data_IF_183293969824
#
_entry.id   IF_183293969824
#
_cell.length_a   1.000
_cell.length_b   1.000
_cell.length_c   1.000
_cell.angle_alpha   90.00
_cell.angle_beta   90.00
_cell.angle_gamma   90.00
#
_symmetry.space_group_name_H-M   'P 1'
#
loop_
_entity.id
_entity.type
_entity.pdbx_description
1 polymer ?
#
# COMPACT_ATOMS: atom_id res chain seq x y z
N UNK A 1 73.29 -67.00 36.63
CA UNK A 1 71.27 -66.67 36.80
C UNK A 1 70.68 -65.53 36.75
N UNK A 2 70.66 -64.81 35.27
CA UNK A 2 70.20 -63.58 34.82
C UNK A 2 68.80 -63.35 34.77
N UNK A 3 68.21 -62.62 35.71
CA UNK A 3 66.92 -61.95 35.73
C UNK A 3 66.71 -60.97 34.61
N UNK A 4 66.01 -61.55 33.93
CA UNK A 4 65.40 -60.61 32.90
C UNK A 4 63.46 -59.87 33.63
N UNK A 5 64.19 -58.30 33.28
CA UNK A 5 63.07 -57.43 33.77
C UNK A 5 61.96 -57.21 32.98
N UNK A 6 61.13 -57.48 32.66
CA UNK A 6 59.99 -57.16 31.40
C UNK A 6 58.89 -56.12 31.85
N UNK A 7 59.41 -54.78 31.55
CA UNK A 7 58.45 -53.65 31.77
C UNK A 7 57.54 -53.95 30.92
N UNK A 8 56.06 -53.72 31.18
CA UNK A 8 55.03 -53.46 30.90
C UNK A 8 54.87 -52.04 30.54
N UNK A 9 54.80 -51.59 29.20
CA UNK A 9 54.21 -50.18 28.66
C UNK A 9 52.66 -50.41 28.32
N UNK A 10 52.07 -49.33 29.67
CA UNK A 10 50.61 -49.19 29.40
C UNK A 10 50.34 -47.77 28.56
N UNK A 11 49.82 -48.21 27.30
CA UNK A 11 49.46 -47.18 26.38
C UNK A 11 47.92 -47.07 26.91
N UNK A 12 47.72 -45.22 27.26
CA UNK A 12 46.69 -44.71 27.84
C UNK A 12 46.10 -44.02 26.71
N UNK A 13 44.52 -44.00 26.09
CA UNK A 13 43.95 -44.03 25.18
C UNK A 13 43.17 -42.69 26.35
N UNK A 14 44.01 -41.77 25.45
CA UNK A 14 43.31 -40.43 26.11
C UNK A 14 42.05 -40.15 24.53
N UNK A 15 41.26 -40.75 24.74
CA UNK A 15 39.80 -40.32 24.38
C UNK A 15 39.52 -38.48 24.79
N UNK A 16 39.50 -37.69 23.38
CA UNK A 16 39.15 -36.55 23.05
C UNK A 16 37.86 -36.63 23.03
N UNK A 17 36.75 -35.52 24.05
CA UNK A 17 35.49 -35.21 23.58
C UNK A 17 35.22 -34.48 22.36
N UNK A 18 35.11 -35.12 21.29
CA UNK A 18 33.91 -34.10 20.28
C UNK A 18 33.21 -33.40 20.71
N UNK A 19 33.00 -32.17 20.72
CA UNK A 19 32.16 -31.49 20.88
C UNK A 19 31.74 -31.35 19.32
N UNK A 20 30.46 -31.82 19.61
CA UNK A 20 29.01 -31.53 18.30
C UNK A 20 28.76 -30.29 18.44
N UNK A 21 29.29 -29.18 18.09
CA UNK A 21 28.72 -27.79 17.74
C UNK A 21 27.11 -27.83 17.05
N UNK A 22 26.43 -27.92 17.77
CA UNK A 22 24.97 -27.44 16.77
C UNK A 22 24.81 -26.23 16.69
N UNK A 23 25.21 -26.38 15.26
CA UNK A 23 25.00 -24.67 14.75
C UNK A 23 23.66 -24.80 14.37
N UNK A 24 23.02 -24.12 15.20
CA UNK A 24 22.13 -23.57 15.12
C UNK A 24 21.41 -22.36 13.85
N UNK A 25 21.09 -23.11 13.09
CA UNK A 25 20.51 -22.07 11.47
C UNK A 25 19.64 -20.96 12.71
N UNK A 26 20.48 -19.85 12.52
CA UNK A 26 19.98 -18.59 12.59
C UNK A 26 19.00 -18.15 11.24
N UNK A 27 17.33 -18.39 11.06
CA UNK A 27 17.09 -18.12 10.36
C UNK A 27 17.24 -16.35 10.28
N UNK A 28 17.79 -15.92 8.80
CA UNK A 28 17.82 -14.62 8.75
C UNK A 28 16.44 -13.77 9.18
N UNK A 29 16.38 -12.84 9.46
CA UNK A 29 15.21 -11.95 10.20
C UNK A 29 14.70 -11.39 8.68
N UNK A 30 13.60 -11.74 8.84
CA UNK A 30 12.14 -11.67 7.33
C UNK A 30 11.79 -10.07 7.81
N UNK A 31 11.98 -9.45 7.07
CA UNK A 31 11.52 -7.97 6.53
C UNK A 31 9.84 -7.83 6.71
N UNK A 32 9.30 -7.00 7.66
CA UNK A 32 7.99 -7.16 8.08
C UNK A 32 7.30 -5.95 7.46
N UNK A 33 6.65 -6.36 6.38
CA UNK A 33 5.78 -5.08 5.51
C UNK A 33 4.91 -4.54 5.79
N UNK A 34 4.04 -3.70 5.51
CA UNK A 34 2.71 -2.97 5.43
C UNK A 34 1.89 -2.56 4.46
N UNK A 35 0.84 -2.81 3.52
CA UNK A 35 0.45 -2.08 2.97
C UNK A 35 -0.58 -0.98 2.84
N UNK A 36 -0.88 0.34 3.12
CA UNK A 36 -2.02 0.80 3.46
C UNK A 36 -2.36 1.81 2.36
N UNK A 37 -3.55 1.99 2.43
CA UNK A 37 -4.42 2.82 0.99
C UNK A 37 -5.62 2.83 0.30
N UNK A 38 -5.93 3.29 -0.80
CA UNK A 38 -6.98 3.33 -1.34
C UNK A 38 -6.82 2.36 -2.26
N UNK A 39 -7.89 2.29 -3.47
CA UNK A 39 -7.84 1.43 -4.36
C UNK A 39 -6.74 1.44 -5.59
N UNK A 40 -6.15 2.43 -5.58
CA UNK A 40 -4.49 2.69 -5.85
C UNK A 40 -3.71 1.16 -5.40
N UNK A 41 -3.78 1.36 -4.16
CA UNK A 41 -3.14 0.60 -3.65
C UNK A 41 -3.53 -1.16 -3.35
N UNK A 42 -4.96 -1.45 -3.45
CA UNK A 42 -5.81 -2.69 -3.40
C UNK A 42 -5.64 -3.29 -4.70
N UNK A 43 -5.72 -2.13 -6.25
CA UNK A 43 -5.75 -2.83 -7.47
C UNK A 43 -7.22 -3.75 -7.54
N UNK A 44 -8.31 -2.68 -7.47
CA UNK A 44 -9.69 -3.24 -7.95
C UNK A 44 -9.53 -4.21 -9.20
N UNK A 45 -10.16 -4.60 -9.66
CA UNK A 45 -10.02 -5.64 -10.68
C UNK A 45 -9.01 -6.09 -11.54
N UNK A 46 -7.75 -6.08 -11.07
CA UNK A 46 -6.74 -6.83 -11.15
C UNK A 46 -6.79 -8.13 -10.72
N UNK A 47 -6.77 -9.03 -11.21
CA UNK A 47 -6.73 -11.03 -10.87
C UNK A 47 -5.63 -11.39 -10.90
N UNK A 48 -5.59 -12.17 -10.31
CA UNK A 48 -6.46 -12.91 -8.77
C UNK A 48 -6.82 -11.85 -7.76
N UNK A 49 -7.77 -11.43 -7.36
CA UNK A 49 -8.43 -11.00 -6.06
C UNK A 49 -8.20 -11.69 -4.72
N UNK A 50 -8.19 -11.03 -3.68
CA UNK A 50 -7.97 -11.48 -2.47
C UNK A 50 -9.33 -12.23 -2.06
N UNK A 51 -9.49 -13.21 -2.06
CA UNK A 51 -11.00 -13.64 -1.63
C UNK A 51 -10.69 -14.17 0.14
N UNK A 52 -10.07 -13.51 0.49
CA UNK A 52 -10.44 -13.05 2.36
C UNK A 52 -10.74 -11.61 2.50
N UNK A 53 -10.52 -10.66 1.45
CA UNK A 53 -10.99 -9.14 1.79
C UNK A 53 -12.06 -8.94 0.87
N UNK A 54 -13.14 -9.34 0.15
CA UNK A 54 -13.95 -9.10 -1.04
C UNK A 54 -14.40 -7.84 -0.92
N UNK A 55 -15.00 -7.02 0.04
CA UNK A 55 -15.19 -6.08 0.59
C UNK A 55 -14.12 -4.86 0.25
N UNK A 56 -13.01 -5.60 0.11
CA UNK A 56 -12.01 -4.07 -0.24
C UNK A 56 -11.64 -4.50 -1.46
N UNK A 57 -11.98 -5.29 -2.32
CA UNK A 57 -11.45 -5.28 -3.89
C UNK A 57 -9.86 -5.42 -4.24
N UNK A 58 -8.75 -5.76 -3.33
CA UNK A 58 -7.45 -6.61 -2.72
C UNK A 58 -7.28 -7.33 -4.18
N UNK A 59 -6.04 -6.83 -5.11
CA UNK A 59 -5.61 -7.82 -5.61
C UNK A 59 -4.43 -8.44 -4.86
N UNK A 60 -4.36 -9.81 -4.87
CA UNK A 60 -3.26 -10.72 -4.71
C UNK A 60 -1.69 -10.65 -5.63
N UNK A 61 -1.75 -8.98 -6.48
CA UNK A 61 -0.78 -8.89 -7.52
C UNK A 61 -0.53 -6.99 -7.45
N UNK A 62 -1.39 -6.39 -7.00
CA UNK A 62 -1.40 -5.19 -6.83
C UNK A 62 0.14 -4.07 -6.40
N UNK A 63 0.43 -3.56 -6.15
CA UNK A 63 1.92 -3.14 -6.13
C UNK A 63 2.71 -3.05 -4.85
N UNK A 64 1.76 -2.90 -3.61
CA UNK A 64 2.50 -3.45 -2.60
C UNK A 64 2.35 -5.31 -2.68
N UNK A 65 2.40 -6.00 -3.28
CA UNK A 65 2.28 -7.22 -3.05
C UNK A 65 3.74 -7.55 -4.59
N UNK A 66 3.47 -6.88 -5.45
CA UNK A 66 4.72 -6.96 -6.28
C UNK A 66 5.98 -6.47 -5.75
N UNK A 67 5.94 -5.25 -4.86
CA UNK A 67 7.32 -5.17 -4.03
C UNK A 67 7.70 -6.11 -3.25
N UNK A 68 6.61 -6.29 -2.62
CA UNK A 68 7.09 -7.49 -1.41
C UNK A 68 8.01 -8.91 -2.19
N UNK A 69 7.29 -9.40 -3.27
CA UNK A 69 7.67 -10.47 -3.66
C UNK A 69 8.96 -9.89 -4.31
N UNK A 70 9.52 -9.08 -4.97
CA UNK A 70 10.84 -8.50 -6.06
C UNK A 70 11.40 -8.10 -4.54
N UNK A 71 11.73 -7.80 -3.31
CA UNK A 71 12.20 -7.56 -2.21
C UNK A 71 12.20 -8.85 -1.10
N UNK A 72 11.46 -9.67 -1.18
CA UNK A 72 11.65 -10.88 -0.37
C UNK A 72 10.99 -10.49 0.89
N UNK A 73 9.66 -9.79 0.83
CA UNK A 73 9.07 -9.46 2.30
C UNK A 73 8.02 -9.79 2.90
N UNK A 74 7.96 -10.15 3.95
CA UNK A 74 6.72 -11.09 4.32
C UNK A 74 5.43 -9.16 4.21
N UNK A 75 4.93 -9.45 3.93
CA UNK A 75 3.60 -8.54 3.67
C UNK A 75 2.54 -8.38 4.17
N UNK A 76 1.77 -7.92 4.92
CA UNK A 76 0.62 -7.73 5.39
C UNK A 76 -0.26 -6.45 4.83
N UNK A 77 -1.08 -6.73 3.49
CA UNK A 77 -1.79 -6.21 3.09
C UNK A 77 -2.87 -5.22 3.20
N UNK A 78 -3.79 -4.21 3.66
CA UNK A 78 -4.89 -3.85 4.37
C UNK A 78 -5.47 -3.13 4.04
N UNK A 79 -4.95 -2.59 2.44
CA UNK A 79 -5.20 -1.77 1.21
C UNK A 79 -6.72 -1.86 0.82
N UNK A 80 -7.49 -0.88 1.13
CA UNK A 80 -8.65 -1.31 1.20
C UNK A 80 -9.56 -0.02 -0.25
N UNK A 81 -10.49 -0.49 -1.09
CA UNK A 81 -11.14 0.70 -2.39
C UNK A 81 -11.81 1.14 -1.31
N UNK A 82 -11.78 2.53 -1.79
CA UNK A 82 -12.41 3.70 -1.58
C UNK A 82 -12.12 4.03 -0.35
N UNK A 83 -11.03 3.70 0.34
CA UNK A 83 -10.82 4.07 1.73
C UNK A 83 -10.08 5.75 1.47
N UNK A 84 -10.89 6.41 2.60
CA UNK A 84 -10.71 7.83 2.85
C UNK A 84 -8.58 7.80 3.94
N UNK A 85 -8.63 9.09 4.18
CA UNK A 85 -7.21 9.24 5.19
C UNK A 85 -8.53 8.84 6.51
N UNK A 86 -9.71 9.10 6.95
CA UNK A 86 -10.55 8.46 7.95
C UNK A 86 -10.59 7.36 8.51
N UNK A 87 -10.38 6.63 7.33
CA UNK A 87 -10.44 4.76 7.11
C UNK A 87 -9.29 4.17 7.60
N UNK A 88 -7.90 5.40 7.85
CA UNK A 88 -6.63 4.64 8.88
C UNK A 88 -6.93 4.79 9.98
N UNK A 89 -8.02 5.35 10.71
CA UNK A 89 -8.31 5.52 12.25
C UNK A 89 -9.74 5.08 12.85
N UNK A 90 -10.62 4.76 11.27
CA UNK A 90 -11.58 4.28 11.77
C UNK A 90 -12.28 2.80 11.26
N UNK A 91 -12.91 2.92 11.20
CA UNK A 91 -13.79 0.95 10.69
C UNK A 91 -14.20 1.84 9.24
N UNK A 92 -14.16 1.49 8.20
CA UNK A 92 -14.57 1.37 6.87
C UNK A 92 -16.08 0.50 6.97
N UNK A 93 -16.99 0.95 5.76
CA UNK A 93 -17.40 -0.59 5.12
C UNK A 93 -17.35 -0.72 3.57
N UNK A 94 -16.89 -1.95 3.34
CA UNK A 94 -16.07 -2.32 2.46
C UNK A 94 -17.86 -2.66 1.46
N UNK A 95 -17.10 -2.84 0.10
CA UNK A 95 -18.07 -2.85 -1.25
C UNK A 95 -19.34 -4.36 -1.01
N UNK A 96 -18.53 -5.16 -0.19
CA UNK A 96 -19.83 -6.20 0.59
C UNK A 96 -20.75 -6.17 1.58
N UNK A 97 -20.44 -4.87 2.27
CA UNK A 97 -21.52 -3.92 3.08
C UNK A 97 -21.37 -4.49 4.59
N UNK A 98 -19.88 -5.32 4.92
CA UNK A 98 -19.08 -5.70 6.11
C UNK A 98 -18.38 -4.13 6.55
N UNK A 99 -18.23 -4.58 7.88
CA UNK A 99 -16.82 -3.51 8.33
C UNK A 99 -15.83 -3.87 8.00
N UNK A 100 -14.65 -3.29 7.79
CA UNK A 100 -13.25 -2.99 7.24
C UNK A 100 -12.81 -2.62 8.58
N UNK A 101 -11.70 -3.09 9.44
CA UNK A 101 -11.11 -2.74 10.19
C UNK A 101 -10.16 -1.88 10.14
N UNK A 102 -9.86 -0.42 11.28
CA UNK A 102 -8.75 0.95 10.48
C UNK A 102 -7.70 0.14 10.27
N UNK A 103 -7.42 0.85 9.08
CA UNK A 103 -5.38 0.33 8.68
C UNK A 103 -4.59 -0.01 9.07
N UNK A 104 -5.07 1.86 10.16
CA UNK A 104 -3.27 1.43 10.98
C UNK A 104 -3.08 0.80 12.29
N UNK A 105 -4.40 -0.24 12.22
CA UNK A 105 -4.44 -1.53 13.54
C UNK A 105 -3.42 -2.50 12.82
N UNK A 106 -3.12 -2.63 11.75
CA UNK A 106 -1.87 -3.49 10.89
C UNK A 106 -0.52 -3.07 11.31
N UNK A 107 -0.37 -1.71 11.82
CA UNK A 107 1.24 -1.81 12.35
C UNK A 107 1.26 -2.19 13.47
N UNK A 108 3.10 -2.01 13.62
CA UNK A 108 3.48 -2.84 14.70
C UNK A 108 4.80 -2.03 15.19
N UNK A 109 5.20 -2.30 16.31
CA UNK A 109 6.60 -1.54 16.46
C UNK A 109 8.06 -2.44 15.90
N UNK A 110 7.45 -3.41 15.19
CA UNK A 110 8.42 -4.10 14.81
C UNK A 110 7.91 -4.30 13.12
N UNK A 111 7.40 -3.43 12.70
CA UNK A 111 7.15 -3.08 10.92
C UNK A 111 8.30 -2.52 10.54
N UNK A 112 9.23 -2.85 9.51
CA UNK A 112 10.03 -2.48 8.81
C UNK A 112 9.91 -1.67 7.42
N UNK A 113 8.88 -1.58 7.01
CA UNK A 113 8.46 -0.96 5.67
C UNK A 113 7.07 -0.83 5.84
N UNK A 114 6.56 0.27 5.51
CA UNK A 114 5.28 0.92 4.86
C UNK A 114 5.23 1.21 4.11
N UNK A 115 3.73 0.85 3.25
CA UNK A 115 3.36 1.65 1.83
C UNK A 115 2.40 2.08 1.75
N UNK A 116 1.91 3.17 1.32
CA UNK A 116 0.73 4.29 1.87
C UNK A 116 0.17 4.77 0.51
N UNK A 117 -0.52 4.65 -0.24
CA UNK A 117 -1.46 5.86 -1.41
C UNK A 117 -2.73 5.76 -0.87
N UNK A 118 -3.02 7.21 -0.55
CA UNK A 118 -4.31 7.76 0.13
C UNK A 118 -4.36 9.13 0.18
N UNK A 119 -5.72 9.51 0.12
CA UNK A 119 -6.18 10.76 -0.21
C UNK A 119 -7.15 11.33 -1.42
N UNK A 120 -6.86 10.28 -2.41
CA UNK A 120 -7.98 10.64 -3.64
C UNK A 120 -9.62 10.67 -3.17
N UNK A 121 -9.73 9.72 -2.39
CA UNK A 121 -11.52 9.15 -1.94
C UNK A 121 -11.44 10.77 -1.25
N UNK A 122 -10.43 10.97 -0.52
CA UNK A 122 -10.95 12.45 0.73
C UNK A 122 -11.36 14.04 -0.45
N UNK A 123 -10.40 13.95 -1.44
CA UNK A 123 -11.08 14.80 -2.76
C UNK A 123 -12.08 14.36 -3.48
N UNK A 124 -12.80 13.07 -3.39
CA UNK A 124 -14.09 12.97 -3.95
C UNK A 124 -13.65 12.44 -5.42
N UNK A 125 -12.66 11.86 -5.46
CA UNK A 125 -11.98 12.12 -7.33
C UNK A 125 -12.91 11.14 -7.71
N UNK A 126 -13.39 9.81 -7.96
CA UNK A 126 -15.02 9.12 -8.28
C UNK A 126 -15.87 9.75 -8.55
N UNK A 127 -16.35 11.05 -7.84
CA UNK A 127 -17.22 12.08 -8.48
C UNK A 127 -17.15 13.06 -9.13
N UNK A 128 -15.67 13.60 -8.94
CA UNK A 128 -14.81 14.25 -9.78
C UNK A 128 -14.99 13.72 -11.55
N UNK A 129 -14.85 12.79 -11.27
CA UNK A 129 -14.88 12.15 -12.93
C UNK A 129 -16.38 11.63 -13.67
N UNK A 130 -17.52 11.35 -12.42
CA UNK A 130 -18.84 11.56 -13.36
C UNK A 130 -18.78 12.98 -13.21
N UNK A 131 -18.99 13.67 -12.53
CA UNK A 131 -19.45 15.02 -13.01
C UNK A 131 -18.59 15.65 -14.17
N UNK A 132 -17.35 15.04 -14.54
CA UNK A 132 -16.78 15.76 -15.98
C UNK A 132 -16.88 14.72 -17.04
N UNK A 133 -17.85 13.73 -17.12
CA UNK A 133 -18.50 12.87 -18.43
C UNK A 133 -19.41 14.28 -18.91
N UNK A 134 -18.44 14.06 -20.79
CA UNK A 134 -19.23 14.82 -21.21
C UNK A 134 -19.97 14.10 -22.23
N UNK A 135 -21.27 14.57 -22.85
CA UNK A 135 -21.97 14.34 -23.43
C UNK A 135 -21.81 14.21 -25.02
N UNK A 136 -20.88 15.38 -25.24
CA UNK A 136 -20.63 15.33 -26.40
C UNK A 136 -19.14 16.12 -26.43
N UNK A 137 -18.21 16.29 -27.54
CA UNK A 137 -17.06 16.50 -27.63
C UNK A 137 -16.94 17.93 -27.08
N UNK A 138 -17.98 18.51 -27.06
CA UNK A 138 -17.72 20.62 -26.73
C UNK A 138 -18.83 20.29 -25.42
N UNK A 139 -19.09 19.22 -24.53
CA UNK A 139 -20.49 19.38 -23.31
C UNK A 139 -21.71 19.28 -23.93
N UNK A 140 -22.41 19.36 -23.46
CA UNK A 140 -22.75 19.51 -21.52
C UNK A 140 -21.96 18.46 -21.13
N UNK A 141 -21.78 18.86 -19.72
CA UNK A 141 -20.63 17.72 -19.32
C UNK A 141 -22.32 17.11 -18.21
N UNK A 142 -21.83 16.53 -17.29
CA UNK A 142 -22.63 15.49 -16.42
C UNK A 142 -23.08 16.54 -15.09
N UNK A 143 -22.12 17.09 -15.20
CA UNK A 143 -22.11 18.48 -13.86
C UNK A 143 -23.36 19.74 -14.49
N UNK A 144 -23.67 19.81 -15.48
CA UNK A 144 -24.57 20.65 -16.42
C UNK A 144 -23.64 21.69 -16.77
N UNK A 145 -22.94 22.11 -16.65
CA UNK A 145 -21.90 23.59 -17.88
C UNK A 145 -21.10 22.30 -18.83
N UNK A 146 -20.51 23.67 -19.67
CA UNK A 146 -19.90 22.75 -20.67
C UNK A 146 -18.87 22.10 -20.79
N UNK A 147 -17.92 22.55 -19.52
CA UNK A 147 -16.89 22.03 -19.09
C UNK A 147 -16.83 21.80 -17.70
N UNK A 148 -16.03 20.68 -17.27
CA UNK A 148 -15.67 20.54 -16.03
C UNK A 148 -15.10 21.41 -14.93
N UNK A 149 -13.62 22.25 -15.71
CA UNK A 149 -13.08 23.13 -15.39
C UNK A 149 -14.53 24.43 -14.71
N UNK A 150 -15.65 25.14 -15.86
CA UNK A 150 -16.30 25.84 -15.49
C UNK A 150 -17.25 24.94 -14.34
N UNK A 151 -17.34 24.19 -13.94
CA UNK A 151 -18.28 23.80 -12.89
C UNK A 151 -17.50 23.97 -11.61
N UNK A 152 -15.92 23.46 -11.47
CA UNK A 152 -14.99 23.44 -10.14
C UNK A 152 -14.72 24.22 -10.26
N UNK A 153 -14.77 25.69 -11.31
CA UNK A 153 -14.05 26.83 -11.06
C UNK A 153 -15.69 27.79 -11.20
N UNK A 154 -16.67 27.61 -10.66
CA UNK A 154 -17.63 28.58 -10.34
C UNK A 154 -17.45 29.14 -9.35
N UNK A 155 -18.03 30.19 -9.17
CA UNK A 155 -17.70 31.23 -8.30
C UNK A 155 -16.77 31.72 -7.75
N UNK A 156 -15.33 32.00 -8.57
CA UNK A 156 -14.09 32.45 -9.22
C UNK A 156 -12.99 31.70 -7.95
N UNK A 157 -13.51 30.25 -7.31
CA UNK A 157 -12.36 29.84 -6.81
C UNK A 157 -12.18 28.49 -7.46
N UNK A 158 -10.51 27.93 -7.20
CA UNK A 158 -11.14 26.42 -7.84
C UNK A 158 -11.10 25.92 -6.80
N UNK A 159 -11.86 25.28 -6.63
CA UNK A 159 -12.90 24.01 -5.77
C UNK A 159 -12.05 22.54 -5.53
N UNK A 160 -11.37 22.05 -6.17
CA UNK A 160 -10.44 20.68 -6.64
C UNK A 160 -8.97 21.19 -5.94
N UNK A 161 -8.27 22.20 -6.05
CA UNK A 161 -7.24 22.68 -5.30
C UNK A 161 -7.17 23.09 -3.70
N UNK A 162 -8.76 23.41 -3.52
CA UNK A 162 -9.14 24.09 -2.38
C UNK A 162 -9.57 22.36 -1.47
N UNK A 163 -10.07 21.50 -2.26
CA UNK A 163 -10.12 19.90 -1.80
C UNK A 163 -8.72 19.58 -1.68
N UNK A 164 -7.66 19.62 -2.59
CA UNK A 164 -6.44 19.33 -1.93
C UNK A 164 -5.52 19.53 -0.97
N UNK A 165 -5.83 20.77 -0.75
CA UNK A 165 -4.90 21.38 0.30
C UNK A 165 -5.78 21.17 1.33
N UNK A 166 -7.19 21.28 1.75
CA UNK A 166 -7.81 20.64 2.77
C UNK A 166 -6.98 18.93 3.25
N UNK A 167 -7.02 18.05 2.37
CA UNK A 167 -6.61 16.89 2.83
C UNK A 167 -5.05 16.42 3.33
N UNK A 168 -4.28 17.89 2.51
CA UNK A 168 -2.80 17.59 3.10
C UNK A 168 -2.80 17.35 4.46
N UNK A 169 -3.74 18.11 5.55
CA UNK A 169 -3.22 18.04 6.66
C UNK A 169 -3.60 16.59 7.36
N UNK A 170 -4.56 16.00 7.03
CA UNK A 170 -5.22 14.95 6.70
C UNK A 170 -4.24 13.71 6.57
N UNK A 171 -3.54 13.94 5.48
CA UNK A 171 -2.34 12.99 5.01
C UNK A 171 -1.12 12.96 6.01
N UNK A 172 -0.86 14.30 6.75
CA UNK A 172 0.07 14.56 7.29
C UNK A 172 -0.26 14.22 8.49
N UNK A 173 -1.43 13.75 9.14
CA UNK A 173 -1.89 12.81 10.22
C UNK A 173 -1.51 11.49 10.48
N UNK A 174 -1.57 11.02 9.11
CA UNK A 174 -1.68 9.64 8.69
C UNK A 174 -0.20 9.36 8.87
N UNK A 175 0.72 9.65 8.21
CA UNK A 175 2.37 9.75 8.27
C UNK A 175 2.63 10.08 9.69
N UNK A 176 2.39 10.93 10.73
CA UNK A 176 2.47 11.24 11.74
C UNK A 176 2.28 9.74 12.80
N UNK A 177 1.21 8.92 12.61
CA UNK A 177 0.57 8.10 13.07
C UNK A 177 1.26 6.73 12.99
N UNK A 178 1.65 6.15 11.37
CA UNK A 178 2.74 5.30 11.21
C UNK A 178 3.90 5.81 11.96
N UNK A 179 4.74 6.64 11.80
CA UNK A 179 5.74 6.86 12.70
C UNK A 179 6.05 6.63 14.27
N UNK A 180 4.67 7.10 14.42
CA UNK A 180 4.30 7.09 15.98
C UNK A 180 4.05 4.92 16.48
N UNK A 181 3.38 4.55 15.36
CA UNK A 181 3.17 2.93 15.85
C UNK A 181 4.59 2.13 15.47
N UNK A 182 5.20 2.34 14.25
CA UNK A 182 6.30 1.86 13.59
C UNK A 182 7.17 3.08 13.40
N UNK A 183 7.85 3.61 14.80
CA UNK A 183 9.50 4.09 14.36
C UNK A 183 10.33 3.98 14.12
N UNK A 184 10.86 2.94 13.81
CA UNK A 184 11.56 2.31 12.84
C UNK A 184 11.38 2.12 10.96
N UNK A 185 10.11 1.87 11.21
CA UNK A 185 9.79 1.59 9.83
C UNK A 185 10.31 2.81 8.66
N UNK A 186 10.65 2.33 7.53
CA UNK A 186 10.83 2.88 5.93
C UNK A 186 9.43 3.48 5.27
N UNK A 187 8.90 4.47 5.16
CA UNK A 187 7.22 4.68 4.84
C UNK A 187 7.61 5.06 3.65
N UNK A 188 7.43 4.77 2.29
CA UNK A 188 7.04 4.39 0.83
C UNK A 188 5.90 5.05 1.00
N UNK A 189 5.20 6.57 0.27
CA UNK A 189 4.11 7.11 -0.35
C UNK A 189 4.22 7.21 -1.34
N UNK A 190 3.56 6.30 -2.06
CA UNK A 190 3.29 6.49 -3.97
C UNK A 190 2.04 7.40 -3.81
N UNK A 191 2.37 8.45 -5.22
CA UNK A 191 1.28 9.22 -5.34
C UNK A 191 0.56 8.63 -6.57
N UNK A 192 -0.55 9.32 -6.75
CA UNK A 192 -1.50 8.98 -8.13
C UNK A 192 -0.48 8.91 -9.58
N UNK A 193 -1.06 7.90 -10.13
CA UNK A 193 -0.34 8.14 -11.61
C UNK A 193 -1.06 9.37 -12.82
N UNK A 194 -0.49 9.77 -13.76
CA UNK A 194 -1.51 10.80 -14.82
C UNK A 194 -2.18 9.80 -15.23
N UNK A 195 -3.89 9.60 -15.27
CA UNK A 195 -4.30 8.93 -16.04
C UNK A 195 -5.03 9.59 -17.08
N UNK A 196 -5.07 10.74 -17.53
CA UNK A 196 -5.21 11.49 -18.53
C UNK A 196 -3.59 12.15 -19.02
N UNK A 197 -4.48 11.97 -20.54
CA UNK A 197 -2.77 12.74 -21.30
C UNK A 197 -2.98 14.03 -21.29
N UNK A 198 -1.46 14.48 -22.25
CA UNK A 198 -1.05 15.67 -21.52
C UNK A 198 -1.85 17.13 -22.21
N UNK A 199 -2.05 16.46 -23.58
CA UNK A 199 -2.76 17.42 -24.91
C UNK A 199 -3.67 16.13 -25.68
N UNK A 200 -4.71 16.74 -26.19
CA UNK A 200 -5.73 15.99 -26.88
C UNK A 200 -7.12 14.96 -26.32
N UNK A 201 -8.10 14.96 -27.20
CA UNK A 201 -8.94 14.06 -26.37
C UNK A 201 -9.50 13.16 -27.20
N UNK A 202 -9.90 12.02 -26.58
CA UNK A 202 -10.21 11.24 -26.47
C UNK A 202 -11.35 10.53 -26.43
N UNK A 203 -12.49 11.55 -27.18
CA UNK A 203 -14.06 11.34 -27.11
C UNK A 203 -14.20 10.09 -28.33
N UNK A 204 -15.09 9.13 -28.17
CA UNK A 204 -15.86 8.73 -27.07
C UNK A 204 -14.99 8.07 -26.03
N UNK A 205 -13.93 7.72 -26.12
CA UNK A 205 -13.06 6.90 -25.60
C UNK A 205 -12.88 6.68 -23.99
N UNK A 206 -12.61 8.43 -24.22
CA UNK A 206 -12.39 8.97 -22.39
C UNK A 206 -13.77 10.33 -22.86
N UNK A 207 -15.20 10.08 -22.39
CA UNK A 207 -15.78 11.03 -22.72
C UNK A 207 -15.48 12.66 -21.79
N UNK A 208 -14.29 13.01 -21.68
CA UNK A 208 -13.64 14.46 -21.14
C UNK A 208 -13.81 15.34 -22.76
N UNK A 209 -14.16 17.02 -22.29
CA UNK A 209 -14.35 17.71 -23.39
C UNK A 209 -12.71 18.06 -23.35
N UNK A 210 -11.89 18.38 -24.90
CA UNK A 210 -11.00 18.61 -25.08
C UNK A 210 -9.96 19.50 -23.97
N UNK A 211 -10.70 20.12 -23.41
CA UNK A 211 -10.47 21.62 -22.44
C UNK A 211 -10.10 20.92 -20.92
N UNK A 212 -10.96 19.60 -20.74
CA UNK A 212 -10.76 19.15 -18.90
C UNK A 212 -9.71 18.35 -19.46
N UNK A 213 -9.28 18.04 -20.40
CA UNK A 213 -7.57 17.22 -20.25
C UNK A 213 -6.60 17.66 -20.51
N UNK A 214 -6.23 19.04 -20.73
CA UNK A 214 -5.52 20.08 -20.39
C UNK A 214 -4.92 21.02 -19.28
#
# INVERSE_FOLDING_TARGET
>A
MRRTIRTAVTAGLLAAPVLLGAAACATAPTTEAVGLGDSYAAGPLITPQDPSSPGCLRSLVDYPHRVALQKGYVLHDVSCSGATTDDMFASQTGYDGKAVPPQLNALRSTTDVVTLTIGGNDIGFTGIIENCIAFTPTGPTRSGPKTCKAFYTAGGTDQLAARIAATRPKVDKVLQEIKRRSPSASTSVAGYPAILPEAGACYPQLPLTPTDVG
#
